data_IF_184203774932
#
_entry.id   IF_184203774932
#
_cell.length_a   1.000
_cell.length_b   1.000
_cell.length_c   1.000
_cell.angle_alpha   90.00
_cell.angle_beta   90.00
_cell.angle_gamma   90.00
#
_symmetry.space_group_name_H-M   'P 1'
#
loop_
_entity.id
_entity.type
_entity.pdbx_description
1 polymer ?
#
# COMPACT_ATOMS: atom_id res chain seq x y z
N UNK A 1 8.17 46.08 34.80
CA UNK A 1 8.35 45.15 33.58
C UNK A 1 7.39 44.49 33.13
N UNK A 2 6.89 44.04 32.24
CA UNK A 2 5.84 43.20 32.15
C UNK A 2 6.08 41.78 31.74
N UNK A 3 5.23 40.33 32.96
CA UNK A 3 5.76 39.64 32.77
C UNK A 3 4.90 38.36 31.73
N UNK A 4 3.49 39.17 31.95
CA UNK A 4 1.93 38.92 31.67
C UNK A 4 1.66 38.50 30.41
N UNK A 5 2.19 39.38 29.40
CA UNK A 5 1.90 39.28 27.92
C UNK A 5 2.65 37.94 27.16
N UNK A 6 4.02 37.88 27.48
CA UNK A 6 5.04 37.18 26.51
C UNK A 6 4.39 35.37 26.53
N UNK A 7 3.76 35.05 27.61
CA UNK A 7 3.32 33.55 28.18
C UNK A 7 2.10 33.00 27.47
N UNK A 8 1.15 34.37 26.94
CA UNK A 8 -0.16 33.97 26.29
C UNK A 8 -0.13 33.36 24.73
N UNK A 9 1.07 34.57 24.17
CA UNK A 9 1.05 34.43 22.60
C UNK A 9 1.69 33.26 22.05
N UNK A 10 3.00 33.06 23.15
CA UNK A 10 3.75 31.69 22.32
C UNK A 10 3.15 30.08 22.63
N UNK A 11 1.79 29.95 23.51
CA UNK A 11 1.18 28.77 23.28
C UNK A 11 0.00 28.79 22.48
N UNK A 12 -0.68 29.90 22.24
CA UNK A 12 -1.58 29.46 21.14
C UNK A 12 -1.37 29.32 19.50
N UNK A 13 0.10 29.65 19.52
CA UNK A 13 0.16 29.83 18.10
C UNK A 13 0.89 28.37 17.87
N UNK A 14 1.59 27.92 19.13
CA UNK A 14 2.51 26.40 19.08
C UNK A 14 1.27 25.26 18.50
N UNK A 15 0.22 25.37 19.44
CA UNK A 15 -1.18 24.39 19.37
C UNK A 15 -1.27 24.37 17.97
N UNK A 16 -1.94 25.54 17.36
CA UNK A 16 -2.06 25.74 15.51
C UNK A 16 -1.33 25.14 14.94
N UNK A 17 -0.03 25.47 15.13
CA UNK A 17 0.98 25.00 14.07
C UNK A 17 1.37 23.46 14.19
N UNK A 18 1.10 23.14 15.39
CA UNK A 18 1.63 21.76 15.61
C UNK A 18 0.65 20.53 15.13
N UNK A 19 -1.02 21.33 14.94
CA UNK A 19 -2.49 21.30 14.60
C UNK A 19 -2.59 21.01 12.46
N UNK A 20 -1.56 21.91 12.58
CA UNK A 20 -1.28 22.32 11.18
C UNK A 20 0.02 21.32 10.77
N UNK A 21 0.38 20.73 11.11
CA UNK A 21 1.91 19.80 10.97
C UNK A 21 0.60 18.46 10.74
N UNK A 22 0.11 17.97 12.12
CA UNK A 22 -0.43 16.65 11.96
C UNK A 22 -1.84 16.48 10.86
N UNK A 23 -2.25 17.65 10.87
CA UNK A 23 -3.24 17.26 9.75
C UNK A 23 -2.73 16.94 8.14
N UNK A 24 -1.06 17.83 8.01
CA UNK A 24 -0.16 17.52 6.92
C UNK A 24 0.16 15.97 6.56
N UNK A 25 0.57 15.39 7.51
CA UNK A 25 1.43 14.02 7.81
C UNK A 25 0.10 13.14 7.66
N UNK A 26 -1.09 13.35 8.50
CA UNK A 26 -2.35 12.67 8.25
C UNK A 26 -2.14 12.54 6.85
N UNK A 27 -2.57 13.72 6.07
CA UNK A 27 -2.99 13.70 4.51
C UNK A 27 -1.90 13.21 3.91
N UNK A 28 -0.65 13.27 4.14
CA UNK A 28 0.61 12.64 3.11
C UNK A 28 0.21 11.25 3.47
N UNK A 29 0.10 10.14 4.68
CA UNK A 29 -0.16 9.24 5.13
C UNK A 29 -1.78 8.31 4.32
N UNK A 30 -2.15 8.93 4.14
CA UNK A 30 -3.98 8.98 3.89
C UNK A 30 -3.71 8.52 1.94
N UNK A 31 -3.06 9.73 1.55
CA UNK A 31 -2.56 9.38 0.59
C UNK A 31 -1.28 7.98 -0.31
N UNK A 32 -0.66 8.19 0.36
CA UNK A 32 0.41 7.10 0.11
C UNK A 32 -0.51 5.58 0.66
N UNK A 33 -1.40 5.83 1.37
CA UNK A 33 -2.30 4.57 1.58
C UNK A 33 -2.90 4.40 0.38
N UNK A 34 -3.81 5.31 0.24
CA UNK A 34 -5.10 5.51 -1.18
C UNK A 34 -3.88 4.66 -2.46
N UNK A 35 -2.91 5.27 -2.86
CA UNK A 35 -1.91 4.95 -3.78
C UNK A 35 -1.74 3.23 -3.66
N UNK A 36 -1.29 2.49 -2.51
CA UNK A 36 -0.78 1.52 -2.60
C UNK A 36 -2.46 0.61 -2.83
N UNK A 37 -3.58 1.25 -2.17
CA UNK A 37 -3.97 0.01 -2.18
C UNK A 37 -5.03 0.29 -4.22
N UNK A 38 -4.69 1.41 -4.78
CA UNK A 38 -5.36 1.73 -5.92
C UNK A 38 -4.18 0.47 -6.68
N UNK A 39 -2.82 0.54 -6.61
CA UNK A 39 -2.24 -0.46 -7.04
C UNK A 39 -2.47 -1.68 -7.16
N UNK A 40 -2.76 -2.25 -6.08
CA UNK A 40 -3.43 -3.52 -5.51
C UNK A 40 -3.91 -3.84 -6.04
N UNK A 41 -5.45 -3.03 -5.85
CA UNK A 41 -6.56 -3.15 -6.58
C UNK A 41 -6.66 -2.88 -8.08
N UNK A 42 -6.04 -2.28 -8.74
CA UNK A 42 -5.68 -2.57 -10.60
C UNK A 42 -4.80 -3.44 -10.82
N UNK A 43 -4.34 -4.26 -9.58
CA UNK A 43 -3.14 -5.36 -10.51
C UNK A 43 -3.90 -6.80 -9.27
N UNK A 44 -5.37 -6.52 -9.33
CA UNK A 44 -6.09 -7.78 -7.97
C UNK A 44 -5.56 -9.15 -8.98
N UNK A 45 -5.85 -9.30 -10.23
CA UNK A 45 -5.53 -10.61 -11.10
C UNK A 45 -4.49 -10.98 -11.00
N UNK A 46 -3.06 -9.82 -11.01
CA UNK A 46 -2.25 -10.84 -11.11
C UNK A 46 -1.44 -10.55 -9.42
N UNK A 47 -2.06 -10.09 -8.35
CA UNK A 47 -1.62 -10.41 -6.89
C UNK A 47 -2.29 -11.87 -6.66
N UNK A 48 -3.42 -12.11 -7.31
CA UNK A 48 -3.95 -13.22 -6.89
C UNK A 48 -3.24 -14.18 -7.65
N UNK A 49 -2.75 -14.17 -9.18
CA UNK A 49 -2.37 -15.64 -9.57
C UNK A 49 -0.62 -15.59 -8.91
N UNK A 50 -0.24 -14.60 -7.82
CA UNK A 50 0.98 -14.69 -7.14
C UNK A 50 1.15 -15.39 -6.04
N UNK A 51 -0.20 -15.26 -5.44
CA UNK A 51 -0.98 -15.69 -4.12
C UNK A 51 -0.96 -17.38 -4.51
N UNK A 52 -1.18 -17.68 -5.49
CA UNK A 52 -1.86 -19.12 -6.19
C UNK A 52 -0.46 -19.97 -6.33
N UNK A 53 0.30 -19.08 -6.71
CA UNK A 53 2.20 -19.23 -7.21
C UNK A 53 2.75 -19.66 -6.07
N UNK A 54 2.24 -18.98 -4.85
CA UNK A 54 3.28 -18.91 -3.86
C UNK A 54 2.39 -20.39 -2.57
N UNK A 55 1.27 -20.33 -3.04
CA UNK A 55 0.44 -22.05 -2.25
C UNK A 55 1.09 -23.38 -2.86
N UNK A 56 1.58 -22.86 -4.60
CA UNK A 56 2.00 -23.92 -4.36
C UNK A 56 3.64 -24.64 -4.08
N UNK A 57 4.77 -23.58 -4.88
CA UNK A 57 5.70 -23.34 -4.51
C UNK A 57 6.63 -22.78 -3.24
N UNK A 58 5.31 -22.35 -2.55
CA UNK A 58 5.91 -21.95 -1.02
C UNK A 58 7.09 -20.39 -0.45
N UNK A 59 8.01 -20.14 -1.91
CA UNK A 59 8.54 -19.19 -2.43
C UNK A 59 8.62 -19.13 -3.76
N UNK A 60 8.64 -17.57 -4.03
CA UNK A 60 9.22 -17.24 -5.19
C UNK A 60 10.50 -16.43 -5.60
N UNK A 61 11.03 -16.98 -6.35
CA UNK A 61 12.59 -16.02 -6.59
C UNK A 61 12.03 -14.86 -7.54
N UNK A 62 13.03 -13.57 -7.45
CA UNK A 62 12.83 -12.35 -7.77
C UNK A 62 12.80 -12.54 -9.43
N UNK A 63 13.35 -13.50 -10.54
CA UNK A 63 12.78 -13.80 -11.33
C UNK A 63 11.50 -13.93 -12.00
N UNK A 64 11.34 -15.20 -10.97
CA UNK A 64 9.90 -15.93 -11.27
C UNK A 64 8.49 -15.03 -11.11
N UNK A 65 8.83 -13.75 -9.84
CA UNK A 65 7.96 -12.54 -9.38
C UNK A 65 7.91 -11.25 -10.48
N UNK A 66 9.17 -11.24 -11.46
CA UNK A 66 8.79 -10.31 -12.36
C UNK A 66 8.44 -10.66 -13.64
N UNK A 67 8.35 -12.39 -13.66
CA UNK A 67 7.51 -12.83 -15.11
C UNK A 67 6.13 -12.22 -14.44
N UNK A 68 5.48 -12.90 -13.58
CA UNK A 68 4.25 -13.02 -13.24
C UNK A 68 3.49 -11.56 -13.08
N UNK A 69 4.32 -10.82 -13.14
CA UNK A 69 3.98 -9.03 -13.14
C UNK A 69 4.20 -8.92 -14.40
N UNK A 70 4.96 -8.95 -15.64
CA UNK A 70 5.27 -8.34 -16.81
C UNK A 70 4.22 -9.53 -17.77
N UNK A 71 3.83 -10.32 -17.48
CA UNK A 71 2.94 -11.83 -18.02
C UNK A 71 1.66 -10.95 -18.46
N UNK A 72 1.41 -10.89 -19.56
CA UNK A 72 -0.04 -10.61 -20.14
C UNK A 72 -0.97 -11.33 -19.94
N UNK A 73 -2.11 -11.12 -19.24
CA UNK A 73 -2.88 -11.68 -18.98
C UNK A 73 -3.37 -12.98 -20.03
N UNK A 74 -2.69 -13.94 -19.46
CA UNK A 74 -2.18 -15.17 -20.35
C UNK A 74 -3.99 -16.12 -20.27
N UNK A 75 -4.59 -16.47 -20.98
CA UNK A 75 -5.64 -17.15 -20.55
C UNK A 75 -5.61 -18.99 -20.13
N UNK A 76 -6.35 -18.99 -19.05
CA UNK A 76 -5.78 -20.17 -17.95
C UNK A 76 -5.70 -21.11 -19.07
N UNK A 77 -4.64 -21.21 -18.14
CA UNK A 77 -3.80 -22.67 -18.22
C UNK A 77 -4.94 -24.28 -18.25
N UNK A 78 -5.40 -24.45 -18.84
CA UNK A 78 -5.86 -26.02 -18.49
C UNK A 78 -5.06 -26.66 -17.72
N UNK A 79 -5.21 -26.46 -16.48
CA UNK A 79 -4.51 -27.47 -15.45
C UNK A 79 -5.63 -29.10 -15.58
N UNK A 80 -5.40 -29.68 -16.72
CA UNK A 80 -6.62 -30.89 -16.57
C UNK A 80 -6.96 -31.50 -15.74
N UNK A 81 -7.94 -31.79 -15.83
CA UNK A 81 -9.20 -32.41 -14.61
C UNK A 81 -8.06 -33.95 -14.20
N UNK A 82 -7.59 -34.29 -12.94
CA UNK A 82 -7.71 -35.98 -12.93
C UNK A 82 -8.31 -36.50 -13.18
N UNK A 83 -8.82 -37.35 -14.50
CA UNK A 83 -9.77 -38.30 -15.56
C UNK A 83 -9.25 -39.85 -14.16
N UNK A 84 -10.03 -39.77 -13.16
CA UNK A 84 -9.96 -40.87 -12.04
C UNK A 84 -11.03 -41.81 -12.79
N UNK A 85 -10.90 -42.81 -12.72
CA UNK A 85 -11.58 -43.93 -13.40
C UNK A 85 -11.64 -44.35 -14.79
#
# INVERSE_FOLDING_TARGET
IFLGREISEQRDYGEEIASAIDREIKALVDKAYDRARQVLVTNRETLDRIAHRLIEEETLDADQFHQLLEAPLAAPEDEGEPVIA
#
